data_IF_640395907758
#
_entry.id   IF_640395907758
#
_cell.length_a   1.000
_cell.length_b   1.000
_cell.length_c   1.000
_cell.angle_alpha   90.00
_cell.angle_beta   90.00
_cell.angle_gamma   90.00
#
_symmetry.space_group_name_H-M   'P 1'
#
loop_
_entity.id
_entity.type
_entity.pdbx_description
1 polymer ?
#
# COMPACT_ATOMS: atom_id res chain seq x y z
N UNK A 1 16.98 12.58 -4.13
CA UNK A 1 18.04 12.71 -3.07
C UNK A 1 19.19 12.55 -4.20
N UNK A 2 20.76 12.54 -3.64
CA UNK A 2 21.91 12.17 -4.98
C UNK A 2 21.99 10.78 -4.23
N UNK A 3 21.91 10.27 -3.13
CA UNK A 3 21.94 8.85 -3.22
C UNK A 3 20.92 8.22 -2.42
N UNK A 4 20.61 7.06 -2.02
CA UNK A 4 19.59 6.43 -1.18
C UNK A 4 20.34 6.62 -0.06
N UNK A 5 19.21 6.91 1.40
CA UNK A 5 19.36 7.80 2.17
C UNK A 5 18.77 7.32 3.16
N UNK A 6 18.23 7.28 4.54
CA UNK A 6 17.92 6.82 5.76
C UNK A 6 17.80 8.49 6.66
N UNK A 7 16.61 8.95 6.43
CA UNK A 7 16.52 10.40 7.18
C UNK A 7 16.04 10.02 8.49
N UNK A 8 15.81 10.79 9.43
CA UNK A 8 15.68 11.03 10.94
C UNK A 8 15.19 12.01 10.94
N UNK A 9 13.68 12.02 11.65
CA UNK A 9 12.87 13.11 11.47
C UNK A 9 13.55 14.47 12.43
N UNK A 10 13.57 15.63 12.54
CA UNK A 10 13.84 16.77 13.28
C UNK A 10 13.50 16.43 14.58
N UNK A 11 14.70 16.10 15.52
CA UNK A 11 14.19 16.44 17.16
C UNK A 11 14.84 17.37 17.77
N UNK A 12 13.79 17.77 18.63
CA UNK A 12 14.11 18.73 19.42
C UNK A 12 14.43 20.70 19.18
N UNK A 13 13.82 20.80 18.01
CA UNK A 13 14.06 21.93 17.36
C UNK A 13 12.96 23.12 17.61
N UNK A 14 13.04 24.36 17.88
CA UNK A 14 11.87 25.67 17.76
C UNK A 14 11.11 25.40 16.98
N UNK A 15 9.63 25.67 17.12
CA UNK A 15 8.30 25.52 16.70
C UNK A 15 8.43 26.14 15.18
N UNK A 16 9.10 27.38 15.53
CA UNK A 16 8.79 28.33 14.35
C UNK A 16 9.92 27.84 13.08
N UNK A 17 11.02 27.77 13.55
CA UNK A 17 12.15 27.05 12.23
C UNK A 17 11.26 25.45 11.69
N UNK A 18 11.16 25.26 12.96
CA UNK A 18 10.47 23.83 11.78
C UNK A 18 9.46 24.13 11.37
N UNK A 19 8.23 24.97 11.35
CA UNK A 19 7.22 25.84 10.17
C UNK A 19 7.59 26.60 9.09
N UNK A 20 9.10 26.94 9.05
CA UNK A 20 9.69 27.82 8.02
C UNK A 20 9.56 26.51 7.57
N UNK A 21 10.78 25.18 7.96
CA UNK A 21 11.07 24.51 7.11
C UNK A 21 10.11 23.66 6.51
N UNK A 22 8.68 23.26 7.21
CA UNK A 22 7.95 22.81 5.95
C UNK A 22 7.43 23.92 5.48
N UNK A 23 7.18 25.47 5.60
CA UNK A 23 6.60 26.24 4.60
C UNK A 23 7.74 25.61 2.88
N UNK A 24 8.84 26.09 3.48
CA UNK A 24 9.76 25.38 2.20
C UNK A 24 9.62 24.48 1.60
N UNK A 25 9.28 23.11 2.51
CA UNK A 25 8.98 22.09 1.95
C UNK A 25 7.62 22.41 0.80
N UNK A 26 6.54 22.62 0.99
CA UNK A 26 5.64 23.02 0.47
C UNK A 26 6.06 23.25 -0.80
N UNK A 27 6.58 24.56 -0.85
CA UNK A 27 6.90 25.48 -1.89
C UNK A 27 7.75 24.66 -3.04
N UNK A 28 8.49 23.66 -2.67
CA UNK A 28 9.40 22.55 -3.15
C UNK A 28 8.56 21.44 -3.86
N UNK A 29 7.57 21.14 -2.72
CA UNK A 29 6.55 20.25 -3.55
C UNK A 29 5.74 21.04 -4.81
N UNK A 30 5.18 22.16 -5.03
CA UNK A 30 4.49 23.17 -5.61
C UNK A 30 4.99 22.97 -7.09
N UNK A 31 6.58 23.22 -6.64
CA UNK A 31 7.40 23.49 -7.78
C UNK A 31 7.35 22.16 -8.86
N UNK A 32 7.80 20.93 -7.95
CA UNK A 32 7.68 19.71 -8.47
C UNK A 32 5.86 19.03 -9.18
N UNK A 33 5.34 19.39 -8.47
CA UNK A 33 4.10 19.50 -9.02
C UNK A 33 3.32 20.48 -10.23
N UNK A 34 4.53 21.36 -10.51
CA UNK A 34 4.22 22.38 -11.45
C UNK A 34 4.88 22.24 -12.88
N UNK A 35 6.11 21.31 -12.07
CA UNK A 35 7.16 20.95 -13.39
C UNK A 35 6.55 19.51 -13.93
N UNK A 36 6.12 18.98 -13.02
CA UNK A 36 5.59 17.49 -13.99
C UNK A 36 4.22 18.16 -14.61
N UNK A 37 3.38 18.84 -14.33
CA UNK A 37 2.03 18.98 -15.02
C UNK A 37 2.67 20.25 -16.01
N UNK A 38 3.40 20.58 -16.58
CA UNK A 38 4.67 21.05 -17.69
C UNK A 38 5.24 19.77 -18.42
N UNK A 39 4.97 18.64 -18.22
CA UNK A 39 5.33 17.60 -18.92
C UNK A 39 7.44 17.67 -19.44
N UNK A 40 7.49 18.80 -18.60
CA UNK A 40 9.14 19.28 -18.79
C UNK A 40 9.68 17.81 -17.95
N UNK A 41 11.06 17.29 -18.81
CA UNK A 41 11.71 16.12 -18.50
C UNK A 41 12.99 16.41 -18.50
N UNK A 42 14.36 15.33 -17.45
CA UNK A 42 15.63 15.49 -16.86
C UNK A 42 15.85 16.55 -16.16
N UNK A 43 14.89 16.85 -15.14
CA UNK A 43 15.79 17.84 -14.17
C UNK A 43 16.11 16.78 -13.59
N UNK A 44 18.04 17.29 -13.75
CA UNK A 44 18.73 17.01 -12.07
C UNK A 44 18.35 16.91 -11.11
N UNK A 45 18.90 16.72 -9.91
CA UNK A 45 18.87 16.62 -8.60
C UNK A 45 19.52 18.44 -8.31
N UNK A 46 20.98 19.03 -9.24
CA UNK A 46 21.73 19.57 -8.89
C UNK A 46 21.01 21.29 -9.81
N UNK A 47 20.10 20.73 -10.66
CA UNK A 47 19.37 22.03 -11.43
C UNK A 47 18.13 22.11 -10.08
N UNK A 48 17.75 21.16 -9.95
CA UNK A 48 16.64 21.54 -8.72
C UNK A 48 16.74 22.64 -7.78
N UNK A 49 18.16 21.94 -6.84
CA UNK A 49 18.38 22.52 -5.61
C UNK A 49 19.09 23.60 -6.44
N UNK A 50 19.48 24.39 -7.07
CA UNK A 50 20.55 25.59 -7.69
C UNK A 50 19.00 26.21 -8.36
N UNK A 51 17.97 26.11 -9.09
CA UNK A 51 16.70 26.83 -9.16
C UNK A 51 16.07 27.20 -7.79
N UNK A 52 16.37 26.39 -6.75
CA UNK A 52 15.63 26.63 -5.83
C UNK A 52 16.22 27.06 -4.35
N UNK A 53 17.60 27.53 -4.96
CA UNK A 53 18.08 28.53 -4.17
C UNK A 53 18.62 27.54 -2.72
N UNK A 54 18.56 26.07 -2.77
CA UNK A 54 18.70 25.42 -1.40
C UNK A 54 20.06 24.40 -1.88
N UNK A 55 20.88 23.88 -0.44
CA UNK A 55 21.88 23.07 -0.66
C UNK A 55 21.25 21.66 -0.79
N UNK A 56 22.68 20.56 -0.83
CA UNK A 56 22.03 19.76 -0.37
C UNK A 56 21.50 19.30 0.99
N UNK A 57 22.64 19.60 1.99
CA UNK A 57 22.09 19.57 3.53
C UNK A 57 20.37 20.38 3.07
N UNK A 58 20.76 21.63 3.35
CA UNK A 58 19.13 22.31 3.71
C UNK A 58 18.26 21.67 2.68
N UNK A 59 18.10 20.82 2.08
CA UNK A 59 17.47 20.08 1.05
C UNK A 59 16.87 18.84 2.34
N UNK A 60 17.94 18.28 3.32
CA UNK A 60 18.12 17.43 4.06
C UNK A 60 16.65 17.59 4.81
N UNK A 61 17.90 18.74 5.62
CA UNK A 61 16.55 19.58 6.80
C UNK A 61 15.31 19.66 6.40
N UNK A 62 15.06 20.34 5.27
CA UNK A 62 13.62 20.46 4.74
C UNK A 62 12.52 19.27 4.92
N UNK A 63 13.49 18.28 4.24
CA UNK A 63 12.62 16.96 4.07
C UNK A 63 12.63 16.44 5.66
N UNK A 64 14.12 16.17 6.26
CA UNK A 64 14.15 16.05 7.36
C UNK A 64 12.58 16.54 8.75
N UNK A 65 12.17 17.75 8.30
CA UNK A 65 10.73 18.71 8.76
C UNK A 65 9.58 18.32 8.48
N UNK A 66 9.17 17.21 7.63
CA UNK A 66 8.25 16.32 7.16
C UNK A 66 7.95 15.19 7.41
N UNK A 67 8.92 14.37 7.81
CA UNK A 67 8.56 13.40 8.34
C UNK A 67 8.66 13.32 9.74
N UNK A 68 8.03 12.90 10.35
CA UNK A 68 7.03 11.88 12.01
C UNK A 68 8.35 10.68 12.17
N UNK A 69 8.61 9.62 11.30
CA UNK A 69 9.66 8.43 11.75
C UNK A 69 10.68 8.67 10.68
N UNK A 70 11.77 7.67 11.33
CA UNK A 70 12.82 7.45 10.18
C UNK A 70 12.42 6.53 8.71
N UNK A 71 12.65 7.30 7.57
CA UNK A 71 12.14 6.84 6.12
C UNK A 71 13.17 6.61 5.67
N UNK A 72 12.86 5.75 4.78
CA UNK A 72 14.18 5.85 3.33
C UNK A 72 13.53 6.36 2.23
N UNK A 73 14.81 7.59 1.69
CA UNK A 73 14.85 8.09 0.33
C UNK A 73 15.36 7.49 -0.54
N UNK A 74 15.16 7.06 -1.51
CA UNK A 74 15.79 6.34 -2.69
C UNK A 74 16.84 7.53 -3.41
N UNK A 75 17.16 7.21 -4.12
CA UNK A 75 17.90 8.27 -5.36
C UNK A 75 17.70 8.16 -6.42
N UNK A 76 16.74 8.96 -6.47
CA UNK A 76 15.68 9.42 -7.84
C UNK A 76 16.03 10.59 -8.34
N UNK A 77 15.85 10.71 -9.47
CA UNK A 77 15.80 12.02 -10.55
C UNK A 77 14.49 13.11 -10.03
N UNK A 78 14.13 14.20 -9.71
CA UNK A 78 13.14 14.97 -9.88
C UNK A 78 11.41 14.72 -10.45
N UNK A 79 12.08 14.31 -11.84
CA UNK A 79 10.97 13.91 -12.47
C UNK A 79 10.22 12.63 -11.98
N UNK A 80 10.89 11.40 -11.44
CA UNK A 80 10.92 9.86 -10.71
C UNK A 80 9.61 10.45 -9.55
N UNK A 81 9.63 11.40 -8.70
CA UNK A 81 9.28 11.68 -7.30
C UNK A 81 7.55 11.37 -7.58
N UNK A 82 6.81 11.13 -8.60
CA UNK A 82 5.76 10.96 -8.49
C UNK A 82 5.53 9.27 -9.14
N UNK A 83 6.49 8.47 -9.22
CA UNK A 83 6.47 6.97 -9.51
C UNK A 83 7.11 6.46 -8.06
N UNK A 84 6.00 5.63 -8.20
CA UNK A 84 6.46 4.53 -6.77
C UNK A 84 7.89 3.76 -6.45
N UNK A 85 7.69 2.65 -6.03
CA UNK A 85 9.16 1.80 -5.70
C UNK A 85 8.35 0.82 -6.48
N UNK A 86 9.07 0.24 -7.47
CA UNK A 86 9.18 -0.88 -8.23
C UNK A 86 10.13 -1.16 -8.80
N UNK A 87 10.14 -2.86 -8.87
CA UNK A 87 11.13 -3.34 -9.49
C UNK A 87 10.96 -3.70 -11.14
N UNK A 88 11.94 -3.17 -11.56
CA UNK A 88 11.73 -3.36 -13.31
C UNK A 88 11.45 -4.90 -13.93
N UNK A 89 12.12 -5.50 -13.33
CA UNK A 89 11.50 -6.73 -13.95
C UNK A 89 10.28 -7.40 -13.60
N UNK A 90 9.91 -7.42 -11.80
CA UNK A 90 8.73 -8.25 -11.43
C UNK A 90 7.51 -6.65 -12.26
N UNK A 91 7.76 -5.44 -12.66
CA UNK A 91 6.76 -4.94 -13.27
C UNK A 91 6.29 -5.26 -14.83
N UNK A 92 7.75 -5.47 -15.59
CA UNK A 92 7.53 -6.69 -16.78
C UNK A 92 6.61 -8.02 -17.02
N UNK A 93 6.85 -8.77 -15.87
CA UNK A 93 6.02 -9.83 -15.92
C UNK A 93 4.29 -9.61 -15.58
N UNK A 94 4.77 -8.94 -14.23
CA UNK A 94 3.81 -8.86 -13.48
C UNK A 94 2.31 -7.77 -14.02
N UNK A 95 2.79 -7.35 -14.80
CA UNK A 95 2.10 -5.58 -15.50
C UNK A 95 1.21 -5.05 -14.60
N UNK A 96 1.25 -4.97 -12.77
CA UNK A 96 0.51 -4.53 -12.08
C UNK A 96 1.24 -2.90 -11.22
N UNK A 97 0.35 -2.62 -11.08
CA UNK A 97 0.74 -1.05 -10.24
C UNK A 97 1.95 -1.86 -8.96
N UNK A 98 2.79 -1.25 -8.53
CA UNK A 98 4.04 -2.19 -7.11
C UNK A 98 4.13 -0.73 -6.67
N UNK A 99 3.90 -0.67 -5.09
CA UNK A 99 4.30 0.09 -3.95
C UNK A 99 5.32 -0.83 -3.13
N UNK A 100 6.64 -0.76 -3.19
CA UNK A 100 7.69 -1.63 -2.64
C UNK A 100 8.16 -0.29 -1.91
N UNK A 101 8.14 -0.69 -0.28
CA UNK A 101 8.82 0.56 0.25
C UNK A 101 9.42 -0.61 1.24
N UNK A 102 11.18 0.26 1.97
CA UNK A 102 11.84 -0.56 2.98
C UNK A 102 10.86 -0.51 4.51
N UNK A 103 11.50 -1.78 4.84
CA UNK A 103 10.40 -1.70 6.24
C UNK A 103 11.66 -1.13 7.33
N UNK A 104 11.25 -0.18 7.98
CA UNK A 104 12.25 0.33 8.88
C UNK A 104 12.10 -0.06 10.07
N UNK A 105 10.69 -0.77 10.33
CA UNK A 105 10.00 -0.76 11.93
C UNK A 105 9.66 -2.93 11.25
N UNK A 106 9.72 -3.22 12.31
CA UNK A 106 8.59 -4.77 12.07
C UNK A 106 7.33 -4.59 12.61
N UNK A 107 7.41 -3.73 14.02
CA UNK A 107 5.63 -3.59 14.51
C UNK A 107 5.03 -2.48 13.36
N UNK A 108 5.75 -1.64 12.66
CA UNK A 108 5.19 -0.63 11.82
C UNK A 108 4.82 -1.51 10.52
N UNK A 109 5.39 -2.35 10.00
CA UNK A 109 4.94 -3.13 9.16
C UNK A 109 3.78 -4.04 9.42
N UNK A 110 3.88 -4.88 10.78
CA UNK A 110 2.74 -5.93 11.19
C UNK A 110 1.34 -4.83 11.27
N UNK A 111 1.47 -3.55 11.76
CA UNK A 111 0.25 -2.87 12.29
C UNK A 111 -0.58 -2.62 10.39
N UNK A 112 0.78 -2.01 9.76
CA UNK A 112 0.04 -1.97 8.11
C UNK A 112 -0.56 -2.70 8.23
N UNK A 113 -0.13 -4.18 7.79
CA UNK A 113 -0.68 -5.65 7.10
C UNK A 113 -2.06 -5.87 8.30
N UNK A 114 -2.01 -5.46 9.51
CA UNK A 114 -3.24 -5.99 10.24
C UNK A 114 -4.15 -4.92 9.61
N UNK A 115 -3.69 -3.59 9.44
CA UNK A 115 -4.66 -2.71 9.10
C UNK A 115 -5.39 -2.78 7.68
N UNK A 116 -4.81 -3.51 6.86
CA UNK A 116 -4.80 -3.23 5.18
C UNK A 116 -5.81 -4.85 5.52
N UNK A 117 -5.70 -5.73 6.15
CA UNK A 117 -6.58 -6.93 6.14
C UNK A 117 -7.95 -6.59 7.10
N UNK A 118 -7.92 -5.46 7.97
CA UNK A 118 -9.22 -5.11 8.68
C UNK A 118 -9.41 -3.55 7.38
N UNK A 119 -9.35 -3.18 6.58
CA UNK A 119 -9.86 -2.36 5.72
C UNK A 119 -11.28 -2.41 5.30
N UNK A 120 -11.91 -3.55 5.45
CA UNK A 120 -13.63 -3.74 4.86
C UNK A 120 -14.31 -3.41 6.21
N UNK A 121 -13.85 -4.40 7.39
CA UNK A 121 -14.43 -4.21 8.43
C UNK A 121 -14.16 -2.27 9.28
N UNK A 122 -13.59 -1.68 9.01
CA UNK A 122 -13.22 -0.25 9.26
C UNK A 122 -14.32 0.61 8.25
N UNK A 123 -14.47 0.07 7.19
CA UNK A 123 -15.39 0.92 6.15
C UNK A 123 -16.78 0.73 6.83
N UNK A 124 -16.90 -0.33 7.12
CA UNK A 124 -18.42 -1.12 7.27
C UNK A 124 -19.14 -0.15 8.96
N UNK A 125 -18.08 -0.74 9.83
CA UNK A 125 -17.77 0.33 10.84
C UNK A 125 -19.01 1.86 11.07
N UNK A 126 -17.58 2.35 10.02
CA UNK A 126 -18.54 3.87 10.15
C UNK A 126 -19.64 3.85 9.69
N UNK A 127 -20.07 3.09 8.17
CA UNK A 127 -21.55 2.92 7.61
C UNK A 127 -22.33 2.81 8.97
N UNK A 128 -22.18 1.77 9.54
CA UNK A 128 -23.06 1.40 10.55
C UNK A 128 -23.69 2.99 11.26
N UNK A 129 -22.19 3.16 11.82
CA UNK A 129 -22.42 4.09 12.90
C UNK A 129 -22.94 5.67 11.92
N UNK A 130 -22.89 5.96 11.15
CA UNK A 130 -23.66 6.70 10.10
C UNK A 130 -24.93 6.75 10.28
N UNK A 131 -25.42 5.47 9.78
CA UNK A 131 -26.92 4.82 9.71
C UNK A 131 -27.08 4.92 10.67
N UNK A 132 -26.66 4.68 12.04
CA UNK A 132 -27.24 5.05 13.70
C UNK A 132 -27.40 5.99 14.08
N UNK A 133 -26.48 7.03 13.33
CA UNK A 133 -26.70 8.11 13.80
C UNK A 133 -27.80 9.04 13.37
N UNK A 134 -27.75 8.65 11.92
CA UNK A 134 -29.27 9.30 11.18
C UNK A 134 -30.61 8.77 11.84
N UNK A 135 -30.79 7.33 12.52
CA UNK A 135 -31.86 6.76 13.29
C UNK A 135 -31.68 7.61 14.63
N UNK A 136 -31.10 8.24 14.97
CA UNK A 136 -30.72 8.47 16.25
C UNK A 136 -31.40 10.56 16.14
N UNK A 137 -31.07 10.86 15.00
CA UNK A 137 -31.64 11.98 14.65
C UNK A 137 -33.27 12.17 14.21
N UNK A 138 -33.36 11.20 13.62
CA UNK A 138 -35.00 10.87 13.24
C UNK A 138 -35.51 10.87 13.93
N UNK A 139 -35.27 10.45 15.87
CA UNK A 139 -36.39 9.87 16.80
C UNK A 139 -36.81 8.64 15.81
N UNK A 140 -36.47 7.70 15.57
CA UNK A 140 -37.42 6.55 14.77
C UNK A 140 -36.90 5.61 16.25
N UNK A 141 -38.44 4.49 15.96
CA UNK A 141 -38.72 3.42 16.74
C UNK A 141 -37.46 2.25 16.80
N UNK A 142 -37.29 1.94 18.42
CA UNK A 142 -36.56 1.27 18.89
C UNK A 142 -36.66 -0.05 17.66
N UNK A 143 -37.86 -0.89 17.43
CA UNK A 143 -38.07 -1.41 16.67
C UNK A 143 -37.23 -1.36 14.58
N UNK A 144 -37.27 0.28 14.30
CA UNK A 144 -36.36 0.07 13.09
C UNK A 144 -35.24 0.66 12.91
N UNK A 145 -34.84 0.88 14.45
CA UNK A 145 -33.19 0.82 14.97
C UNK A 145 -32.58 -0.44 14.64
N UNK A 146 -33.04 -1.70 15.53
CA UNK A 146 -32.48 -3.01 15.49
C UNK A 146 -32.87 -3.50 13.99
N UNK A 147 -34.28 -3.44 13.22
CA UNK A 147 -34.04 -4.03 11.98
C UNK A 147 -32.79 -3.19 11.32
N UNK A 148 -32.41 -1.50 11.04
CA UNK A 148 -31.60 -1.18 10.36
C UNK A 148 -29.87 -2.16 11.19
N UNK A 149 -30.18 -2.46 12.35
CA UNK A 149 -28.85 -3.11 12.93
C UNK A 149 -28.72 -4.69 11.97
N UNK A 150 -29.27 -5.15 12.24
CA UNK A 150 -29.50 -6.26 11.30
C UNK A 150 -29.35 -6.56 9.84
N UNK A 151 -30.30 -5.47 9.51
CA UNK A 151 -30.08 -5.27 8.01
C UNK A 151 -28.18 -4.81 7.73
N UNK A 152 -27.76 -4.12 8.42
CA UNK A 152 -26.54 -3.93 8.24
C UNK A 152 -25.74 -5.26 8.38
N UNK A 153 -26.04 -6.24 9.13
CA UNK A 153 -25.44 -7.13 9.59
C UNK A 153 -25.28 -8.29 8.43
N UNK A 154 -26.44 -8.09 7.30
CA UNK A 154 -26.76 -9.28 6.57
C UNK A 154 -26.09 -8.69 5.54
N UNK A 155 -25.62 -7.23 5.19
CA UNK A 155 -25.07 -6.72 4.28
C UNK A 155 -23.75 -6.90 4.10
N UNK A 156 -23.19 -7.33 5.93
CA UNK A 156 -21.77 -7.08 6.10
C UNK A 156 -21.43 -8.66 5.76
N UNK A 157 -22.33 -9.92 6.18
CA UNK A 157 -22.16 -11.10 5.65
C UNK A 157 -21.89 -11.18 4.23
N UNK A 158 -22.56 -10.45 3.54
CA UNK A 158 -22.64 -10.34 1.88
C UNK A 158 -21.38 -9.53 1.24
N UNK A 159 -20.70 -8.42 2.08
CA UNK A 159 -19.62 -8.05 1.41
C UNK A 159 -18.48 -8.49 1.96
N UNK A 160 -18.37 -9.70 3.23
CA UNK A 160 -17.50 -10.56 3.41
C UNK A 160 -17.28 -11.44 2.62
N UNK A 161 -18.10 -12.06 2.04
CA UNK A 161 -18.49 -13.31 0.83
C UNK A 161 -17.64 -12.97 -0.22
N UNK A 162 -18.06 -11.72 -0.77
CA UNK A 162 -17.99 -10.76 -1.70
C UNK A 162 -16.35 -10.67 -2.02
N UNK A 163 -15.55 -9.86 -0.96
CA UNK A 163 -13.97 -10.28 -0.94
C UNK A 163 -13.53 -11.16 -0.84
N UNK A 164 -13.88 -12.30 0.05
CA UNK A 164 -13.72 -13.56 -0.31
C UNK A 164 -13.48 -14.43 -1.12
N UNK A 165 -14.72 -14.22 -2.22
CA UNK A 165 -14.79 -14.40 -3.38
C UNK A 165 -13.46 -14.11 -4.20
N UNK A 166 -13.63 -12.61 -3.93
CA UNK A 166 -12.45 -11.72 -4.59
C UNK A 166 -11.14 -12.03 -4.55
N UNK A 167 -10.84 -12.49 -3.34
CA UNK A 167 -9.59 -12.93 -2.96
C UNK A 167 -8.99 -14.65 -3.47
N UNK A 168 -10.13 -15.33 -3.69
CA UNK A 168 -9.74 -16.76 -4.30
C UNK A 168 -9.85 -16.93 -5.58
N UNK A 169 -10.41 -15.56 -6.42
CA UNK A 169 -10.31 -15.52 -8.08
C UNK A 169 -8.86 -14.72 -8.34
N UNK A 170 -8.09 -13.70 -7.05
CA UNK A 170 -7.02 -13.29 -7.09
C UNK A 170 -5.85 -14.46 -7.00
N UNK A 171 -6.41 -15.32 -6.42
CA UNK A 171 -5.27 -16.49 -6.02
C UNK A 171 -5.21 -17.46 -7.01
N UNK A 172 -6.30 -18.04 -8.06
CA UNK A 172 -6.19 -18.78 -8.83
C UNK A 172 -5.64 -17.72 -10.16
N UNK A 173 -5.55 -16.44 -10.50
CA UNK A 173 -5.43 -16.01 -11.11
C UNK A 173 -3.74 -15.25 -10.91
N UNK A 174 -3.44 -15.59 -9.71
CA UNK A 174 -1.61 -15.46 -9.34
C UNK A 174 -1.02 -16.96 -9.71
N UNK A 175 -1.58 -18.11 -9.55
CA UNK A 175 -1.71 -19.26 -10.11
C UNK A 175 -1.02 -19.57 -11.21
N UNK A 176 -1.82 -19.29 -12.31
CA UNK A 176 -1.78 -18.97 -13.77
C UNK A 176 -0.81 -17.85 -13.86
N UNK A 177 -0.55 -16.81 -13.47
CA UNK A 177 0.47 -16.21 -13.68
C UNK A 177 1.49 -16.72 -13.66
N UNK A 178 1.53 -17.37 -12.37
CA UNK A 178 2.79 -18.34 -11.95
C UNK A 178 3.62 -19.08 -13.35
N UNK A 179 2.68 -20.02 -13.52
CA UNK A 179 2.65 -20.88 -14.33
C UNK A 179 3.12 -20.10 -16.20
N UNK A 180 2.59 -19.10 -16.20
CA UNK A 180 3.10 -18.28 -17.54
C UNK A 180 4.16 -18.07 -17.26
N UNK A 181 4.83 -17.69 -16.23
CA UNK A 181 6.07 -17.28 -15.55
C UNK A 181 7.24 -17.62 -15.94
N UNK A 182 6.88 -19.01 -15.40
CA UNK A 182 7.85 -20.34 -14.99
C UNK A 182 7.59 -20.99 -16.49
N UNK A 183 6.65 -21.01 -17.70
CA UNK A 183 6.61 -21.22 -19.04
C UNK A 183 7.53 -20.84 -19.80
N UNK A 184 7.89 -19.35 -19.29
CA UNK A 184 8.74 -18.73 -20.20
C UNK A 184 10.12 -18.14 -19.62
N UNK A 185 10.33 -19.51 -18.90
CA UNK A 185 11.72 -19.44 -18.18
C UNK A 185 13.26 -18.75 -19.34
N UNK A 186 13.25 -19.42 -20.00
CA UNK A 186 14.51 -18.89 -20.66
C UNK A 186 14.22 -17.45 -21.81
N UNK A 187 13.21 -17.10 -21.97
CA UNK A 187 13.57 -16.05 -22.80
C UNK A 187 13.99 -14.91 -21.52
N UNK A 188 13.65 -15.09 -20.15
CA UNK A 188 13.75 -14.13 -19.07
C UNK A 188 14.98 -13.69 -18.46
N UNK A 189 15.80 -15.06 -18.16
CA UNK A 189 17.04 -14.44 -18.12
C UNK A 189 17.72 -16.08 -17.81
N UNK A 190 18.87 -15.93 -18.85
CA UNK A 190 19.66 -16.94 -19.18
C UNK A 190 21.08 -17.34 -18.04
N UNK A 191 20.93 -16.70 -16.82
CA UNK A 191 22.11 -16.60 -15.61
C UNK A 191 21.90 -16.69 -14.33
N UNK A 192 20.44 -17.43 -14.45
CA UNK A 192 20.40 -17.96 -12.87
C UNK A 192 21.09 -18.76 -12.68
N UNK A 193 21.75 -19.17 -11.90
CA UNK A 193 22.30 -19.79 -10.66
C UNK A 193 21.58 -21.03 -10.07
N UNK A 194 21.93 -22.38 -9.97
CA UNK A 194 21.63 -23.77 -9.96
C UNK A 194 20.72 -23.29 -8.30
N UNK A 195 21.66 -23.01 -7.74
CA UNK A 195 20.93 -22.23 -6.53
C UNK A 195 19.36 -22.11 -6.10
N UNK A 196 19.45 -20.80 -6.81
CA UNK A 196 17.82 -20.20 -7.11
C UNK A 196 17.11 -20.72 -7.80
N UNK A 197 17.24 -21.97 -8.30
CA UNK A 197 16.18 -23.23 -9.18
C UNK A 197 15.62 -23.67 -7.97
N UNK A 198 16.10 -24.38 -6.88
CA UNK A 198 15.66 -25.41 -6.14
C UNK A 198 14.84 -24.19 -5.18
N UNK A 199 14.90 -22.96 -4.71
CA UNK A 199 14.17 -22.07 -3.83
C UNK A 199 12.83 -22.06 -4.86
N UNK A 200 12.70 -21.85 -6.09
CA UNK A 200 11.74 -21.90 -6.77
C UNK A 200 11.08 -22.62 -7.67
N UNK A 201 11.71 -24.41 -7.29
CA UNK A 201 10.67 -25.01 -7.37
C UNK A 201 10.14 -26.23 -6.08
N UNK A 202 10.86 -25.42 -4.90
CA UNK A 202 9.84 -25.65 -3.80
C UNK A 202 9.00 -24.81 -3.73
N UNK A 203 8.38 -23.83 -4.35
CA UNK A 203 7.15 -22.86 -4.23
C UNK A 203 6.20 -23.63 -5.09
N UNK A 204 6.71 -24.25 -5.71
CA UNK A 204 6.34 -24.59 -6.80
C UNK A 204 5.53 -26.03 -6.50
N UNK A 205 5.98 -26.76 -5.46
CA UNK A 205 5.40 -28.21 -5.02
C UNK A 205 4.59 -27.73 -4.11
N UNK A 206 4.50 -27.15 -3.00
CA UNK A 206 4.06 -26.53 -2.10
C UNK A 206 2.56 -26.15 -2.94
N UNK A 207 2.44 -25.61 -3.97
CA UNK A 207 1.42 -25.00 -4.27
C UNK A 207 0.38 -26.64 -5.19
N UNK A 208 0.91 -27.77 -5.07
CA UNK A 208 -0.03 -28.44 -5.35
C UNK A 208 -0.61 -29.97 -4.12
N UNK A 209 -0.32 -29.22 -3.21
CA UNK A 209 -0.90 -29.75 -1.99
C UNK A 209 -2.18 -29.59 -1.68
N UNK A 210 -2.48 -28.31 -1.88
CA UNK A 210 -3.88 -27.65 -1.89
C UNK A 210 -4.92 -28.03 -2.30
N UNK A 211 -4.83 -28.63 -3.09
CA UNK A 211 -6.45 -28.95 -3.85
C UNK A 211 -7.05 -30.18 -3.43
N UNK A 212 -7.23 -30.56 -2.33
CA UNK A 212 -7.36 -32.07 -1.55
C UNK A 212 -7.57 -31.34 -0.24
N UNK A 213 -8.06 -30.13 0.19
CA UNK A 213 -8.70 -29.71 1.76
C UNK A 213 -10.37 -29.39 1.93
N UNK A 214 -10.74 -30.20 2.79
CA UNK A 214 -12.04 -30.42 2.51
C UNK A 214 -13.61 -29.45 2.61
N UNK A 215 -14.35 -29.92 1.25
CA UNK A 215 -15.52 -28.98 1.59
C UNK A 215 -16.23 -29.00 3.22
N UNK A 216 -16.29 -27.77 3.72
CA UNK A 216 -16.66 -27.31 5.13
C UNK A 216 -18.09 -27.83 4.80
N UNK A 217 -18.62 -28.22 5.79
CA UNK A 217 -20.40 -29.39 5.99
C UNK A 217 -21.18 -27.59 6.09
N UNK A 218 -21.94 -27.82 5.27
CA UNK A 218 -23.35 -26.83 5.30
C UNK A 218 -23.71 -26.66 7.08
N UNK A 219 -23.64 -26.10 8.08
CA UNK A 219 -24.37 -26.00 9.11
C UNK A 219 -25.52 -25.51 8.63
N UNK A 220 -26.68 -26.38 8.65
CA UNK A 220 -28.05 -25.53 8.77
C UNK A 220 -28.06 -25.27 10.64
N UNK A 221 -28.52 -23.92 10.87
CA UNK A 221 -28.63 -23.53 12.00
C UNK A 221 -30.37 -23.68 12.20
N UNK A 222 -30.96 -24.25 12.76
CA UNK A 222 -32.41 -24.41 13.19
C UNK A 222 -32.53 -23.61 14.33
N UNK A 223 -32.96 -22.48 14.28
CA UNK A 223 -33.47 -21.49 15.04
C UNK A 223 -34.64 -21.87 15.63
N UNK A 224 -34.60 -22.75 17.04
CA UNK A 224 -35.20 -23.06 18.31
C UNK A 224 -35.34 -21.62 19.16
N UNK A 225 -36.47 -21.08 18.73
CA UNK A 225 -37.20 -20.07 20.31
C UNK A 225 -36.44 -18.94 20.86
#
# INVERSE_FOLDING_TARGET
MKSTCILQPLDDIDRDIKKSLQQKAEKLKVYLETYHRDQRRNLTIETFLSENAVSEQDYKQIVRSTIKRPSVFLKRLPDSAFINGYNSNIVRCWQANMDLQFILSPYACAKYIASYLNKPDKVLSRLLKDVMDQFRKENRTLKSKLCGSRLCSICLGDARRQTANEENEIESLYIDHTKVIANNREEFDPKLNNDDKEVVEEILDDSNDDENSEAFPDEEHVYNY
#
